data_IF_349418522954
#
_entry.id   IF_349418522954
#
_cell.length_a   1.000
_cell.length_b   1.000
_cell.length_c   1.000
_cell.angle_alpha   90.00
_cell.angle_beta   90.00
_cell.angle_gamma   90.00
#
_symmetry.space_group_name_H-M   'P 1'
#
loop_
_entity.id
_entity.type
_entity.pdbx_description
1 polymer ?
#
# COMPACT_ATOMS: atom_id res chain seq x y z
N UNK A 1 -1.96 4.48 11.50
CA UNK A 1 -1.54 3.55 10.11
C UNK A 1 -2.18 2.33 10.45
N UNK A 2 -1.60 2.06 11.48
CA UNK A 2 -2.16 0.33 11.95
C UNK A 2 -3.95 0.11 11.49
N UNK A 3 -4.48 0.79 12.06
CA UNK A 3 -5.54 0.67 12.27
C UNK A 3 -6.32 0.95 10.56
N UNK A 4 -5.86 1.50 9.88
CA UNK A 4 -6.57 2.09 8.57
C UNK A 4 -6.42 0.90 7.95
N UNK A 5 -5.13 0.26 7.58
CA UNK A 5 -4.89 -1.16 6.85
C UNK A 5 -5.45 -2.41 7.53
N UNK A 6 -5.47 -2.74 8.56
CA UNK A 6 -6.21 -3.38 9.38
C UNK A 6 -7.81 -3.33 8.68
N UNK A 7 -8.49 -2.16 9.03
CA UNK A 7 -9.65 -2.17 8.75
C UNK A 7 -9.94 -2.83 6.80
N UNK A 8 -8.87 -2.17 6.68
CA UNK A 8 -8.96 -2.02 4.97
C UNK A 8 -8.80 -3.81 4.41
N UNK A 9 -8.02 -4.27 5.27
CA UNK A 9 -7.25 -5.87 5.34
C UNK A 9 -9.06 -6.80 5.80
N UNK A 10 -9.73 -6.04 6.97
CA UNK A 10 -10.62 -6.87 7.33
C UNK A 10 -12.04 -6.42 6.39
N UNK A 11 -12.35 -5.81 5.49
CA UNK A 11 -13.11 -5.44 4.89
C UNK A 11 -13.02 -6.01 3.25
N UNK A 12 -12.02 -6.59 2.91
CA UNK A 12 -11.43 -7.29 1.84
C UNK A 12 -11.40 -8.61 2.37
N UNK A 13 -11.57 -9.02 3.50
CA UNK A 13 -11.85 -10.74 3.69
C UNK A 13 -13.09 -10.87 3.40
N UNK A 14 -13.95 -9.93 3.83
CA UNK A 14 -15.37 -10.12 3.04
C UNK A 14 -16.11 -10.51 1.82
N UNK A 15 -14.61 -10.13 1.16
CA UNK A 15 -14.58 -10.90 -1.02
C UNK A 15 -14.23 -11.99 -0.78
N UNK A 16 -14.25 -13.08 -0.13
CA UNK A 16 -13.57 -14.28 -0.20
C UNK A 16 -11.87 -13.86 -0.89
N UNK A 17 -11.49 -13.03 -0.33
CA UNK A 17 -10.28 -13.66 -1.49
C UNK A 17 -9.31 -14.44 -0.22
N UNK A 18 -8.02 -15.01 -1.19
CA UNK A 18 -7.09 -16.19 -0.73
C UNK A 18 -6.64 -15.37 0.61
N UNK A 19 -6.09 -15.95 1.67
CA UNK A 19 -5.14 -15.88 2.55
C UNK A 19 -3.71 -15.06 2.13
N UNK A 20 -2.88 -15.67 1.08
CA UNK A 20 -2.11 -15.21 0.45
C UNK A 20 -2.57 -13.98 -0.24
N UNK A 21 -3.26 -13.53 -0.92
CA UNK A 21 -3.79 -12.75 -1.75
C UNK A 21 -3.94 -11.35 -0.14
N UNK A 22 -4.77 -11.72 0.88
CA UNK A 22 -4.26 -10.67 1.67
C UNK A 22 -2.93 -10.33 2.45
N UNK A 23 -2.21 -11.23 2.75
CA UNK A 23 -1.00 -11.12 2.96
C UNK A 23 -0.58 -9.94 1.41
N UNK A 24 -0.44 -10.52 0.68
CA UNK A 24 0.11 -9.98 -0.22
C UNK A 24 -0.57 -8.07 -0.25
N UNK A 25 -1.77 -8.01 -0.31
CA UNK A 25 -1.87 -6.56 -0.05
C UNK A 25 -1.82 -5.42 1.18
N UNK A 26 -1.33 -6.69 2.31
CA UNK A 26 -1.20 -5.78 3.45
C UNK A 26 0.21 -5.29 3.54
N UNK A 27 1.16 -6.14 2.90
CA UNK A 27 2.32 -5.85 2.46
C UNK A 27 3.17 -4.38 1.26
N UNK A 28 1.80 -4.70 0.38
CA UNK A 28 1.85 -3.84 -0.82
C UNK A 28 1.58 -2.52 -0.14
N UNK A 29 0.21 -2.37 0.40
CA UNK A 29 -0.09 -1.23 1.25
C UNK A 29 0.64 -0.45 2.61
N UNK A 30 1.82 -1.67 3.23
CA UNK A 30 2.05 -0.88 4.46
C UNK A 30 3.73 -0.13 3.64
N UNK A 31 4.02 -1.02 2.98
CA UNK A 31 5.04 -0.50 1.95
C UNK A 31 5.00 0.97 1.12
N UNK A 32 3.26 1.29 0.65
CA UNK A 32 3.69 2.25 0.22
C UNK A 32 2.98 3.23 1.41
N UNK A 33 2.58 2.82 2.28
CA UNK A 33 2.56 4.09 3.38
C UNK A 33 3.79 4.59 4.10
N UNK A 34 5.04 3.69 4.23
CA UNK A 34 6.13 3.56 4.79
C UNK A 34 6.55 4.81 3.59
N UNK A 35 6.57 4.62 2.36
CA UNK A 35 6.92 5.35 1.04
C UNK A 35 6.29 6.84 1.81
N UNK A 36 5.00 6.70 1.69
CA UNK A 36 4.06 8.04 1.78
C UNK A 36 5.13 8.98 3.03
N UNK A 37 4.87 8.33 3.87
CA UNK A 37 5.29 8.98 5.20
C UNK A 37 7.08 9.23 5.54
N UNK A 38 7.35 9.14 4.81
CA UNK A 38 9.03 9.16 4.30
C UNK A 38 9.52 10.96 3.55
N UNK A 39 7.98 11.03 2.80
CA UNK A 39 8.10 12.13 2.27
C UNK A 39 7.01 13.46 3.21
N UNK A 40 6.69 12.76 3.92
CA UNK A 40 5.66 13.82 5.31
C UNK A 40 4.17 13.92 4.39
N UNK A 41 3.98 13.33 3.53
CA UNK A 41 2.30 13.50 2.87
C UNK A 41 1.71 12.18 3.79
N UNK A 42 0.15 12.44 3.72
CA UNK A 42 -0.86 11.98 4.62
C UNK A 42 -1.17 10.74 3.81
N UNK A 43 -1.04 9.43 4.10
CA UNK A 43 -1.75 8.70 3.10
C UNK A 43 -3.50 8.26 2.48
N UNK A 44 -4.32 9.42 3.35
CA UNK A 44 -5.92 9.35 3.22
C UNK A 44 -5.67 10.83 2.28
N UNK A 45 -4.44 11.20 1.61
CA UNK A 45 -4.38 12.99 1.25
C UNK A 45 -3.53 12.35 -0.33
N UNK A 46 -3.25 11.29 -0.27
CA UNK A 46 -2.28 11.25 -1.92
C UNK A 46 -2.90 11.23 -2.73
N UNK A 47 -2.37 11.55 -4.23
CA UNK A 47 -3.02 11.83 -5.39
C UNK A 47 -2.39 10.59 -6.40
N UNK A 48 -2.49 10.67 -7.88
CA UNK A 48 -2.31 10.17 -8.79
C UNK A 48 0.02 10.59 -8.84
N UNK A 49 0.05 11.47 -8.42
CA UNK A 49 1.00 12.21 -8.85
C UNK A 49 2.34 10.78 -7.91
N UNK A 50 1.66 11.29 -6.27
CA UNK A 50 2.08 10.41 -4.84
C UNK A 50 2.31 9.02 -5.59
N UNK A 51 1.23 7.96 -5.85
CA UNK A 51 1.37 6.75 -6.84
C UNK A 51 2.07 6.56 -8.16
N UNK A 52 1.91 7.60 -8.33
CA UNK A 52 3.66 7.43 -9.97
C UNK A 52 4.53 7.33 -9.20
N UNK A 53 4.63 8.26 -8.23
CA UNK A 53 6.52 8.41 -8.26
C UNK A 53 7.22 7.14 -6.96
N UNK A 54 5.58 6.49 -5.89
CA UNK A 54 5.75 5.18 -5.58
C UNK A 54 6.03 3.84 -6.92
N UNK A 55 5.50 4.08 -7.82
CA UNK A 55 5.29 3.12 -8.88
C UNK A 55 7.25 2.97 -9.03
N UNK A 56 7.53 4.08 -9.41
CA UNK A 56 8.92 4.49 -10.27
C UNK A 56 9.96 4.35 -9.13
N UNK A 57 9.74 4.28 -7.57
CA UNK A 57 10.45 3.79 -6.74
C UNK A 57 10.45 2.25 -6.73
N UNK A 58 9.74 1.59 -6.47
CA UNK A 58 10.01 0.24 -6.76
C UNK A 58 10.54 -0.54 -8.28
N UNK A 59 10.60 0.00 -9.25
CA UNK A 59 10.72 0.43 -10.08
C UNK A 59 12.70 -0.04 -10.17
N UNK A 60 12.63 0.91 -9.64
CA UNK A 60 14.72 1.59 -9.29
C UNK A 60 15.19 0.46 -8.47
N UNK A 61 14.17 -0.06 -7.28
CA UNK A 61 14.26 -1.32 -6.46
C UNK A 61 14.55 -2.43 -7.32
N UNK A 62 14.05 -2.54 -8.58
CA UNK A 62 14.12 -4.17 -9.41
C UNK A 62 12.74 -4.72 -8.71
N UNK A 63 11.53 -4.05 -8.42
CA UNK A 63 10.31 -4.87 -7.62
C UNK A 63 9.01 -4.61 -8.29
N UNK A 64 8.98 -3.64 -9.44
CA UNK A 64 8.01 -3.64 -10.60
C UNK A 64 8.41 -3.53 -11.82
N UNK A 65 8.18 -4.33 -12.97
CA UNK A 65 8.61 -4.39 -14.21
C UNK A 65 7.68 -3.43 -14.71
#
# INVERSE_FOLDING_TARGET
>A
MKNIIENYIKDLQKKNLSKNTLEAYRRDVEKFSEFVRNREERILSVDTVTIMAFVQYLQREGRAT
#
